data_IF_138939585239
#
_entry.id   IF_138939585239
#
_cell.length_a   1.000
_cell.length_b   1.000
_cell.length_c   1.000
_cell.angle_alpha   90.00
_cell.angle_beta   90.00
_cell.angle_gamma   90.00
#
_symmetry.space_group_name_H-M   'P 1'
#
loop_
_entity.id
_entity.type
_entity.pdbx_description
1 polymer ?
#
# COMPACT_ATOMS: atom_id res chain seq x y z
N UNK A 1 -20.36 -15.20 -11.86
CA UNK A 1 -20.13 -14.78 -12.88
C UNK A 1 -21.84 -13.58 -12.61
N UNK A 2 -21.36 -12.32 -12.41
CA UNK A 2 -22.95 -11.33 -11.94
C UNK A 2 -23.55 -10.73 -12.48
N UNK A 3 -24.39 -10.75 -13.14
CA UNK A 3 -25.49 -10.75 -14.09
C UNK A 3 -26.36 -8.98 -13.43
N UNK A 4 -26.26 -8.04 -13.80
CA UNK A 4 -26.62 -6.47 -13.56
C UNK A 4 -27.11 -5.78 -14.56
N UNK A 5 -28.61 -5.66 -14.24
CA UNK A 5 -29.65 -4.74 -15.11
C UNK A 5 -28.82 -3.41 -14.59
N UNK A 6 -28.56 -2.97 -15.99
CA UNK A 6 -28.49 -1.43 -15.88
C UNK A 6 -29.77 -0.27 -16.12
N UNK A 7 -29.81 0.73 -16.34
CA UNK A 7 -30.67 1.63 -17.30
C UNK A 7 -29.90 1.94 -17.95
N UNK A 8 -30.93 2.28 -19.37
CA UNK A 8 -30.01 2.67 -20.62
C UNK A 8 -29.29 3.24 -20.55
N UNK A 9 -29.97 4.97 -19.86
CA UNK A 9 -28.43 6.34 -19.68
C UNK A 9 -27.16 5.77 -18.83
N UNK A 10 -27.31 4.64 -17.64
CA UNK A 10 -25.82 4.54 -17.46
C UNK A 10 -25.58 3.54 -18.49
N UNK A 11 -26.36 2.15 -19.20
CA UNK A 11 -25.66 1.64 -20.13
C UNK A 11 -24.71 2.22 -21.15
N UNK A 12 -25.82 3.23 -21.72
CA UNK A 12 -25.39 4.09 -22.93
C UNK A 12 -23.55 5.11 -22.35
N UNK A 13 -24.07 5.43 -20.79
CA UNK A 13 -22.26 6.23 -20.77
C UNK A 13 -21.76 5.26 -20.42
N UNK A 14 -21.30 3.58 -19.51
CA UNK A 14 -20.79 2.93 -19.60
C UNK A 14 -19.96 2.24 -21.37
N UNK A 15 -21.06 2.14 -21.92
CA UNK A 15 -20.35 2.63 -23.51
C UNK A 15 -19.26 2.69 -24.31
N UNK A 16 -20.05 4.24 -23.78
CA UNK A 16 -18.70 5.62 -24.38
C UNK A 16 -17.77 5.42 -23.29
N UNK A 17 -17.97 5.64 -22.38
CA UNK A 17 -16.25 5.22 -21.59
C UNK A 17 -15.33 4.04 -22.19
N UNK A 18 -16.28 2.66 -22.27
CA UNK A 18 -15.71 1.38 -22.84
C UNK A 18 -15.07 1.80 -24.19
N UNK A 19 -15.34 3.31 -25.01
CA UNK A 19 -15.11 2.85 -26.37
C UNK A 19 -14.31 3.93 -26.30
N UNK A 20 -13.80 5.06 -25.45
CA UNK A 20 -12.55 6.27 -25.19
C UNK A 20 -11.51 5.14 -24.96
N UNK A 21 -11.80 4.05 -24.09
CA UNK A 21 -10.61 3.66 -23.40
C UNK A 21 -10.33 2.41 -23.99
N UNK A 22 -11.20 2.12 -25.17
CA UNK A 22 -10.51 0.76 -25.96
C UNK A 22 -10.61 -0.44 -24.99
N UNK A 23 -11.70 -0.79 -23.97
CA UNK A 23 -11.73 -1.79 -23.15
C UNK A 23 -13.41 -2.37 -23.31
N UNK A 24 -13.70 -3.36 -22.94
CA UNK A 24 -15.06 -3.87 -22.61
C UNK A 24 -15.84 -3.33 -21.58
N UNK A 25 -17.14 -3.25 -21.61
CA UNK A 25 -18.10 -3.04 -20.78
C UNK A 25 -17.90 -3.66 -19.11
N UNK A 26 -18.00 -4.77 -19.45
CA UNK A 26 -17.36 -5.54 -18.48
C UNK A 26 -16.35 -5.42 -17.71
N UNK A 27 -15.35 -5.23 -18.17
CA UNK A 27 -14.05 -4.67 -17.84
C UNK A 27 -13.90 -3.82 -16.74
N UNK A 28 -14.95 -2.63 -17.64
CA UNK A 28 -14.74 -1.66 -16.78
C UNK A 28 -16.01 -1.42 -15.09
N UNK A 29 -17.18 -2.34 -15.81
CA UNK A 29 -17.66 -2.55 -14.82
C UNK A 29 -17.45 -3.13 -13.72
N UNK A 30 -16.58 -4.18 -13.85
CA UNK A 30 -15.72 -5.30 -12.74
C UNK A 30 -14.89 -4.23 -11.87
N UNK A 31 -14.12 -3.40 -12.60
CA UNK A 31 -13.06 -2.41 -12.51
C UNK A 31 -13.68 -1.38 -11.21
N UNK A 32 -15.11 -1.01 -11.46
CA UNK A 32 -15.78 -0.30 -11.17
C UNK A 32 -16.45 -0.69 -9.78
N UNK A 33 -17.00 -1.93 -9.61
CA UNK A 33 -17.45 -2.60 -8.40
C UNK A 33 -16.12 -2.61 -7.54
N UNK A 34 -15.25 -3.02 -8.35
CA UNK A 34 -14.19 -3.45 -7.06
C UNK A 34 -13.48 -2.05 -6.38
N UNK A 35 -13.68 -1.18 -6.95
CA UNK A 35 -13.05 0.63 -6.58
C UNK A 35 -14.44 0.78 -5.17
N UNK A 36 -15.26 0.23 -5.83
CA UNK A 36 -16.53 0.55 -5.07
C UNK A 36 -16.12 0.23 -3.53
N UNK A 37 -16.45 -1.30 -3.90
CA UNK A 37 -15.93 -2.13 -2.35
C UNK A 37 -14.40 -2.14 -1.66
N UNK A 38 -13.37 -1.41 -2.01
CA UNK A 38 -12.63 -1.49 -1.84
C UNK A 38 -12.34 -0.15 -0.54
N UNK A 39 -13.15 1.05 -1.30
CA UNK A 39 -13.17 2.67 -0.74
C UNK A 39 -14.64 2.33 0.31
N UNK A 40 -15.07 1.33 0.47
CA UNK A 40 -16.26 0.92 1.09
C UNK A 40 -16.14 0.14 2.13
N UNK A 41 -15.02 -0.24 2.24
CA UNK A 41 -14.18 -1.45 2.97
C UNK A 41 -14.03 -0.57 4.25
N UNK A 42 -15.31 -0.34 5.04
CA UNK A 42 -15.01 0.71 6.72
C UNK A 42 -13.92 -0.16 7.40
N UNK A 43 -14.76 -1.30 7.15
CA UNK A 43 -13.83 -2.76 8.60
C UNK A 43 -12.46 -2.64 7.98
N UNK A 44 -11.48 -2.66 7.24
CA UNK A 44 -10.39 -2.71 6.74
C UNK A 44 -9.67 -0.75 7.29
N UNK A 45 -10.61 -0.07 6.92
CA UNK A 45 -9.59 1.24 7.38
C UNK A 45 -10.55 1.69 8.72
N UNK A 46 -11.36 0.71 9.62
CA UNK A 46 -11.13 0.54 11.07
C UNK A 46 -10.44 -0.25 11.54
N UNK A 47 -10.09 -0.75 11.06
CA UNK A 47 -8.37 -2.06 12.12
C UNK A 47 -7.41 -1.70 11.96
N UNK A 48 -7.13 -0.94 10.39
CA UNK A 48 -5.54 -0.08 10.40
C UNK A 48 -5.57 1.25 11.27
N UNK A 49 -6.94 2.01 11.31
CA UNK A 49 -6.78 2.51 12.57
C UNK A 49 -6.80 2.32 14.02
N UNK A 50 -7.56 1.50 14.21
CA UNK A 50 -7.13 0.64 15.45
C UNK A 50 -5.64 0.09 15.98
N UNK A 51 -5.28 -0.62 15.09
CA UNK A 51 -3.45 -1.02 14.86
C UNK A 51 -2.52 0.02 15.35
N UNK A 52 -2.95 1.50 14.18
CA UNK A 52 -1.81 2.40 14.48
C UNK A 52 -2.01 2.98 15.93
N UNK A 53 -3.40 3.43 16.16
CA UNK A 53 -3.58 3.76 17.95
C UNK A 53 -3.24 3.10 18.61
N UNK A 54 -3.62 1.67 18.31
CA UNK A 54 -2.52 0.83 20.04
C UNK A 54 -0.88 0.61 19.40
N UNK A 55 -0.88 0.70 18.16
CA UNK A 55 0.93 1.12 18.67
C UNK A 55 1.45 2.22 18.90
N UNK A 56 0.77 3.15 18.55
CA UNK A 56 1.08 4.38 19.16
C UNK A 56 1.04 4.77 20.66
N UNK A 57 -0.01 4.22 21.53
CA UNK A 57 -0.44 4.35 22.42
C UNK A 57 0.52 3.57 23.39
N UNK A 58 1.10 2.07 22.74
CA UNK A 58 2.17 1.27 23.46
C UNK A 58 3.39 2.02 24.01
N UNK A 59 3.85 3.21 23.72
CA UNK A 59 4.80 4.02 24.08
C UNK A 59 5.90 3.04 23.44
N UNK A 60 7.19 4.10 23.80
CA UNK A 60 8.47 3.29 23.29
C UNK A 60 8.67 2.59 24.54
N UNK A 61 8.72 1.33 24.44
CA UNK A 61 8.83 -0.17 25.40
C UNK A 61 10.61 -0.23 25.70
N UNK A 62 11.14 -0.60 26.28
CA UNK A 62 12.71 -0.78 26.80
C UNK A 62 13.03 -1.67 26.11
N UNK A 63 12.19 -2.86 25.13
CA UNK A 63 12.56 -3.35 23.88
C UNK A 63 12.82 -3.09 22.83
N UNK A 64 11.81 -1.68 22.33
CA UNK A 64 12.31 -0.47 21.33
C UNK A 64 13.50 0.35 21.82
N UNK A 65 14.26 0.38 22.90
CA UNK A 65 15.07 0.88 22.82
C UNK A 65 16.51 -0.18 22.96
N UNK A 66 16.26 -0.66 23.18
CA UNK A 66 17.22 -2.45 23.40
C UNK A 66 17.75 -2.43 21.64
N UNK A 67 16.49 -2.37 20.66
CA UNK A 67 16.25 -2.81 19.07
C UNK A 67 17.50 -1.15 18.55
N UNK A 68 16.93 0.08 19.20
CA UNK A 68 18.10 1.27 18.68
C UNK A 68 19.02 1.25 18.96
N UNK A 69 19.39 0.84 20.10
CA UNK A 69 20.49 0.36 20.83
C UNK A 69 21.25 -0.55 19.77
N UNK A 70 20.46 -1.91 19.67
CA UNK A 70 21.65 -2.86 18.42
C UNK A 70 21.49 -1.88 17.01
N UNK A 71 20.83 -1.24 16.88
CA UNK A 71 20.67 -0.43 15.42
C UNK A 71 21.65 0.60 14.93
N UNK A 72 21.93 0.66 15.79
CA UNK A 72 23.37 1.77 16.04
C UNK A 72 24.77 0.90 16.10
N UNK A 73 24.45 -0.52 15.93
CA UNK A 73 25.53 -1.31 15.61
C UNK A 73 26.20 -1.15 13.96
N UNK A 74 25.00 -1.15 13.28
CA UNK A 74 25.39 -1.11 11.88
C UNK A 74 24.85 0.57 11.06
N UNK A 75 25.08 1.46 11.27
CA UNK A 75 25.90 2.57 11.19
C UNK A 75 27.71 2.63 10.44
N UNK A 76 27.55 2.83 8.95
CA UNK A 76 28.09 2.97 8.19
C UNK A 76 29.69 2.13 8.40
N UNK A 77 30.48 0.82 7.49
CA UNK A 77 31.73 0.75 7.77
C UNK A 77 32.23 1.90 7.27
N UNK A 78 33.07 2.56 8.22
CA UNK A 78 34.46 3.10 8.26
C UNK A 78 35.12 2.44 6.73
N UNK A 79 35.54 4.25 6.25
CA UNK A 79 36.02 3.99 4.50
C UNK A 79 37.23 3.26 4.40
N UNK A 80 36.86 2.35 4.39
CA UNK A 80 38.52 1.40 4.57
C UNK A 80 39.78 2.52 4.01
N UNK A 81 40.73 3.09 4.90
CA UNK A 81 41.94 3.34 4.95
C UNK A 81 43.00 2.41 4.27
N UNK A 82 42.59 2.54 2.67
CA UNK A 82 43.43 1.90 2.12
C UNK A 82 44.89 2.59 1.67
N UNK A 83 45.65 2.20 2.35
CA UNK A 83 47.49 2.72 2.62
C UNK A 83 48.34 1.48 2.15
N UNK A 84 48.14 0.92 0.91
CA UNK A 84 49.37 0.19 0.25
C UNK A 84 50.64 0.49 0.31
N UNK A 85 51.64 0.29 0.52
CA UNK A 85 53.01 0.18 1.20
C UNK A 85 53.36 0.22 2.05
N UNK A 86 54.82 -0.25 3.01
CA UNK A 86 56.00 -0.41 2.37
C UNK A 86 56.55 -1.12 3.07
N UNK A 87 57.53 -2.18 3.17
CA UNK A 87 58.48 -2.73 3.61
C UNK A 87 59.06 -3.43 4.91
N UNK A 88 59.45 -4.59 5.00
CA UNK A 88 60.69 -5.04 4.91
C UNK A 88 60.60 -6.72 4.75
#
# INVERSE_FOLDING_TARGET
>A
MLGVRLDSDLEERLAAVARTQGRSKSDIAREAVRRYVERHDEAFLAEARRQSLAAAALGWTEDDEAWERLGVAWDDPEPATNSLSAAE
#
